data_IF_142067981571
#
_entry.id   IF_142067981571
#
_cell.length_a   1.000
_cell.length_b   1.000
_cell.length_c   1.000
_cell.angle_alpha   90.00
_cell.angle_beta   90.00
_cell.angle_gamma   90.00
#
_symmetry.space_group_name_H-M   'P 1'
#
loop_
_entity.id
_entity.type
_entity.pdbx_description
1 polymer ?
#
# COMPACT_ATOMS: atom_id res chain seq x y z
N UNK A 1 24.14 8.78 -10.71
CA UNK A 1 26.07 8.70 -10.13
C UNK A 1 25.62 7.13 -9.53
N UNK A 2 26.82 6.47 -10.10
CA UNK A 2 26.93 4.71 -9.62
C UNK A 2 27.96 4.74 -8.73
N UNK A 3 27.13 4.11 -7.28
CA UNK A 3 28.12 4.67 -6.28
C UNK A 3 29.32 3.18 -6.63
N UNK A 4 29.27 2.31 -7.77
CA UNK A 4 30.20 1.19 -7.84
C UNK A 4 31.54 1.93 -8.41
N UNK A 5 32.82 1.24 -7.94
CA UNK A 5 33.91 1.52 -8.76
C UNK A 5 34.57 0.62 -9.24
N UNK A 6 35.57 1.31 -10.79
CA UNK A 6 35.58 0.31 -11.27
C UNK A 6 36.76 0.38 -11.97
N UNK A 7 37.63 -0.66 -11.94
CA UNK A 7 39.24 -0.59 -12.39
C UNK A 7 39.32 -0.32 -13.64
N UNK A 8 40.20 -0.34 -14.62
CA UNK A 8 40.73 0.40 -15.27
C UNK A 8 40.56 -1.05 -16.68
N UNK A 9 40.37 -2.53 -16.07
CA UNK A 9 39.73 -3.42 -16.60
C UNK A 9 38.60 -3.76 -16.60
N UNK A 10 37.27 -2.51 -16.31
CA UNK A 10 36.17 -2.55 -16.39
C UNK A 10 35.58 -3.86 -15.27
N UNK A 11 36.58 -4.33 -13.95
CA UNK A 11 36.63 -5.23 -12.68
C UNK A 11 35.78 -4.05 -11.50
N UNK A 12 35.03 -4.86 -11.11
CA UNK A 12 34.54 -3.67 -9.63
C UNK A 12 35.43 -4.31 -8.39
N UNK A 13 35.80 -3.20 -8.55
CA UNK A 13 36.00 -2.89 -7.12
C UNK A 13 35.34 -3.31 -5.69
N UNK A 14 36.11 -4.49 -5.43
CA UNK A 14 35.37 -4.77 -4.03
C UNK A 14 34.87 -4.14 -2.87
N UNK A 15 36.24 -2.67 -2.92
CA UNK A 15 36.12 -1.76 -1.49
C UNK A 15 35.06 -1.16 -2.27
N UNK A 16 34.43 -0.96 -2.59
CA UNK A 16 33.26 0.19 -3.17
C UNK A 16 31.85 -0.57 -2.90
N UNK A 17 32.06 -1.55 -2.80
CA UNK A 17 30.94 -2.35 -2.54
C UNK A 17 30.29 -2.17 -1.14
N UNK A 18 28.94 -1.62 -0.73
CA UNK A 18 28.30 -1.36 0.22
C UNK A 18 27.61 -2.28 0.49
N UNK A 19 27.64 -3.63 0.99
CA UNK A 19 26.27 -4.67 1.42
C UNK A 19 25.07 -3.82 1.95
N UNK A 20 24.10 -4.06 1.33
CA UNK A 20 22.50 -4.07 1.86
C UNK A 20 21.86 -5.21 2.53
N UNK A 21 21.19 -5.02 4.23
CA UNK A 21 20.72 -5.81 4.44
C UNK A 21 19.50 -5.50 4.43
N UNK A 22 18.28 -6.38 3.86
CA UNK A 22 16.79 -5.83 3.69
C UNK A 22 16.15 -6.71 4.25
N UNK A 23 14.77 -6.43 4.74
CA UNK A 23 13.90 -7.06 5.32
C UNK A 23 12.66 -6.59 5.55
N UNK A 24 11.73 -7.17 5.43
CA UNK A 24 10.33 -6.90 5.47
C UNK A 24 9.03 -8.21 5.73
N UNK A 25 7.97 -7.67 6.63
CA UNK A 25 6.81 -8.77 7.20
C UNK A 25 5.54 -8.10 6.60
N UNK A 26 4.67 -8.73 6.70
CA UNK A 26 3.37 -8.92 6.20
C UNK A 26 2.59 -9.89 6.64
N UNK A 27 2.34 -9.44 8.14
CA UNK A 27 0.88 -10.49 8.87
C UNK A 27 2.00 -11.75 9.40
N UNK A 28 1.88 -12.72 9.04
CA UNK A 28 2.58 -13.92 9.56
C UNK A 28 3.73 -14.36 8.41
N UNK A 29 4.05 -13.45 7.44
CA UNK A 29 4.94 -13.68 6.31
C UNK A 29 5.67 -12.51 6.62
N UNK A 30 7.64 -13.03 6.52
CA UNK A 30 8.09 -11.78 6.00
C UNK A 30 9.27 -12.49 4.94
N UNK A 31 10.50 -11.63 4.49
CA UNK A 31 11.67 -11.94 4.27
C UNK A 31 12.33 -11.44 4.40
N UNK A 32 13.53 -11.70 4.59
CA UNK A 32 15.59 -11.03 4.70
C UNK A 32 15.93 -11.68 3.99
N UNK A 33 17.08 -10.72 3.29
CA UNK A 33 18.05 -10.59 1.82
C UNK A 33 18.87 -9.82 2.16
N UNK A 34 20.66 -10.68 1.38
CA UNK A 34 21.82 -9.44 1.52
C UNK A 34 21.85 -9.48 0.22
N UNK A 35 22.24 -8.33 -0.13
CA UNK A 35 22.32 -7.40 -1.17
C UNK A 35 23.77 -7.28 -1.56
N UNK A 36 24.81 -7.44 -2.37
CA UNK A 36 25.92 -6.92 -2.77
C UNK A 36 25.89 -6.51 -3.96
N UNK A 37 25.88 -4.88 -4.15
CA UNK A 37 25.94 -4.62 -5.55
C UNK A 37 26.58 -4.56 -6.21
N UNK A 38 26.28 -5.44 -7.77
CA UNK A 38 27.25 -5.29 -9.00
C UNK A 38 27.39 -7.31 -9.11
N UNK A 39 26.99 -7.49 -7.66
CA UNK A 39 27.46 -8.85 -7.78
C UNK A 39 26.40 -9.77 -7.41
N UNK A 40 25.23 -9.60 -6.81
CA UNK A 40 24.36 -10.53 -5.96
C UNK A 40 22.45 -9.85 -6.75
N UNK A 41 21.78 -10.16 -7.21
CA UNK A 41 20.62 -9.68 -7.27
C UNK A 41 20.32 -9.03 -6.38
N UNK A 42 19.91 -7.36 -7.40
CA UNK A 42 19.40 -6.45 -6.54
C UNK A 42 17.99 -6.42 -6.30
N UNK A 43 17.13 -5.50 -6.02
CA UNK A 43 15.64 -5.11 -5.59
C UNK A 43 14.98 -5.22 -7.19
N UNK A 44 15.78 -4.51 -7.92
CA UNK A 44 14.98 -4.41 -9.31
C UNK A 44 14.91 -6.17 -9.88
N UNK A 45 16.29 -7.22 -9.80
CA UNK A 45 16.13 -8.10 -10.16
C UNK A 45 15.17 -8.83 -10.19
N UNK A 46 14.39 -8.67 -8.83
CA UNK A 46 13.86 -9.51 -7.71
C UNK A 46 12.41 -8.75 -7.75
N UNK A 47 11.87 -7.70 -8.69
CA UNK A 47 10.59 -6.73 -8.01
C UNK A 47 9.77 -7.65 -8.52
N UNK A 48 9.29 -8.86 -9.09
CA UNK A 48 8.54 -9.42 -9.90
C UNK A 48 8.30 -10.36 -8.39
N UNK A 49 8.84 -10.41 -7.64
CA UNK A 49 8.27 -10.97 -6.33
C UNK A 49 7.20 -10.59 -5.82
N UNK A 50 7.46 -9.43 -5.39
CA UNK A 50 6.49 -8.51 -4.36
C UNK A 50 5.14 -9.10 -5.15
N UNK A 51 3.76 -8.90 -3.98
CA UNK A 51 2.68 -9.19 -4.91
C UNK A 51 1.84 -8.02 -5.43
N UNK A 52 1.30 -8.30 -6.41
CA UNK A 52 0.33 -6.88 -7.60
C UNK A 52 0.17 -5.52 -6.19
N UNK A 53 -0.12 -4.88 -6.63
CA UNK A 53 -0.80 -3.63 -5.65
C UNK A 53 -2.54 -3.93 -5.97
N UNK A 54 -3.37 -3.66 -5.17
CA UNK A 54 -4.95 -3.91 -5.30
C UNK A 54 -5.16 -2.26 -5.64
N UNK A 55 -5.74 -2.64 -7.02
CA UNK A 55 -6.08 -1.49 -7.57
C UNK A 55 -7.39 -2.19 -8.43
N UNK A 56 -9.12 -0.93 -7.97
CA UNK A 56 -10.51 -1.56 -8.50
C UNK A 56 -10.47 -0.64 -9.82
N UNK A 57 -10.91 -1.39 -11.14
CA UNK A 57 -10.76 -0.46 -11.90
C UNK A 57 -12.45 0.46 -12.09
N UNK A 58 -12.04 1.81 -12.25
CA UNK A 58 -12.70 3.21 -11.86
C UNK A 58 -14.24 2.59 -12.33
N UNK A 59 -14.42 1.58 -13.50
CA UNK A 59 -16.06 1.53 -14.20
C UNK A 59 -16.32 0.89 -12.88
N UNK A 60 -16.10 -0.38 -11.73
CA UNK A 60 -16.07 -0.95 -11.20
C UNK A 60 -16.90 -0.11 -9.81
N UNK A 61 -15.91 0.87 -9.48
CA UNK A 61 -15.85 1.51 -8.63
C UNK A 61 -17.08 2.49 -9.28
N UNK A 62 -17.38 3.36 -9.48
CA UNK A 62 -18.51 4.40 -10.27
C UNK A 62 -20.27 3.26 -10.86
N UNK A 63 -19.62 2.22 -11.31
CA UNK A 63 -21.30 2.11 -11.70
C UNK A 63 -21.33 0.73 -11.23
N UNK A 64 -20.30 -0.22 -10.78
CA UNK A 64 -20.66 -2.03 -10.56
C UNK A 64 -20.12 -2.61 -9.48
N UNK A 65 -20.41 -1.38 -8.00
CA UNK A 65 -19.93 -2.46 -7.11
C UNK A 65 -19.66 -3.82 -6.81
N UNK A 66 -19.21 -4.59 -5.93
CA UNK A 66 -19.61 -5.81 -5.77
C UNK A 66 -19.01 -5.60 -4.63
N UNK A 67 -17.71 -5.35 -4.29
CA UNK A 67 -17.45 -5.43 -2.55
C UNK A 67 -17.68 -4.60 -1.74
N UNK A 68 -17.30 -4.61 -0.32
CA UNK A 68 -17.44 -3.11 0.41
C UNK A 68 -16.38 -2.16 0.29
N UNK A 69 -15.06 -3.02 0.11
CA UNK A 69 -14.30 -1.68 -0.67
C UNK A 69 -14.98 -1.19 -1.54
N UNK A 70 -14.95 -1.63 -2.97
CA UNK A 70 -15.86 -0.53 -3.69
C UNK A 70 -16.48 0.19 -3.27
N UNK A 71 -17.54 -0.05 -2.53
CA UNK A 71 -18.06 1.24 -1.71
C UNK A 71 -17.22 2.25 -1.07
N UNK A 72 -16.47 2.18 -0.54
CA UNK A 72 -15.56 2.96 0.11
C UNK A 72 -14.31 3.74 -0.85
N UNK A 73 -14.09 2.85 -1.65
CA UNK A 73 -12.89 3.54 -2.51
C UNK A 73 -14.25 4.83 -3.63
N UNK A 74 -15.09 4.27 -3.42
CA UNK A 74 -16.27 5.47 -4.04
C UNK A 74 -16.27 6.51 -3.47
N UNK A 75 -16.50 6.56 -2.34
CA UNK A 75 -16.68 7.90 -1.05
C UNK A 75 -15.75 8.31 -1.42
N UNK A 76 -14.29 7.85 -1.24
CA UNK A 76 -12.92 8.28 -1.05
C UNK A 76 -12.76 9.00 -2.73
N UNK A 77 -12.67 8.41 -4.05
CA UNK A 77 -12.42 8.92 -5.17
C UNK A 77 -13.32 9.53 -5.99
N UNK A 78 -14.88 9.35 -5.73
CA UNK A 78 -15.98 10.34 -6.10
C UNK A 78 -16.44 11.11 -5.22
N UNK A 79 -16.89 10.71 -4.23
CA UNK A 79 -17.74 11.87 -3.24
C UNK A 79 -16.83 13.00 -2.89
N UNK A 80 -15.37 12.23 -2.50
CA UNK A 80 -14.95 13.50 -0.96
C UNK A 80 -14.70 14.76 -1.89
N UNK A 81 -13.49 14.22 -3.45
CA UNK A 81 -14.10 15.29 -4.59
C UNK A 81 -14.34 16.40 -4.61
N UNK A 82 -16.32 15.75 -4.80
CA UNK A 82 -17.67 16.32 -5.33
C UNK A 82 -17.94 17.16 -4.08
N UNK A 83 -18.44 16.14 -3.19
CA UNK A 83 -19.44 17.23 -1.74
C UNK A 83 -18.32 17.69 -1.14
N UNK A 84 -16.82 17.94 -0.99
CA UNK A 84 -15.55 18.37 -0.46
C UNK A 84 -16.15 18.73 1.27
N UNK A 85 -16.02 17.47 1.85
CA UNK A 85 -16.98 17.38 3.46
C UNK A 85 -16.79 18.54 4.19
N UNK A 86 -15.32 18.76 4.36
CA UNK A 86 -14.59 19.25 5.26
C UNK A 86 -14.05 20.43 4.76
N UNK A 87 -14.61 21.23 3.69
CA UNK A 87 -14.02 22.52 2.87
C UNK A 87 -13.07 22.47 1.92
N UNK A 88 -13.14 23.45 1.09
CA UNK A 88 -12.15 23.41 -0.70
C UNK A 88 -11.07 23.05 -0.24
N UNK A 89 -10.31 22.15 -1.04
CA UNK A 89 -8.37 21.74 -0.63
C UNK A 89 -8.61 21.05 0.71
N UNK A 90 -9.80 20.27 1.10
CA UNK A 90 -8.63 19.50 2.35
C UNK A 90 -8.83 18.09 1.53
N UNK A 91 -7.97 17.31 1.81
CA UNK A 91 -7.52 16.40 1.43
C UNK A 91 -8.35 15.08 2.33
N UNK A 92 -8.05 13.98 2.13
CA UNK A 92 -8.72 12.94 3.35
C UNK A 92 -7.68 12.50 4.12
N UNK A 93 -7.31 12.74 5.08
CA UNK A 93 -6.86 12.24 6.08
C UNK A 93 -7.32 10.95 6.80
N UNK A 94 -6.16 9.99 6.53
CA UNK A 94 -6.45 8.58 7.57
C UNK A 94 -6.63 8.19 9.07
N UNK A 95 -6.11 9.54 9.43
CA UNK A 95 -5.38 10.01 10.94
C UNK A 95 -6.53 10.46 11.50
N UNK A 96 -7.35 11.25 10.73
CA UNK A 96 -8.33 11.50 11.38
C UNK A 96 -10.04 11.56 11.67
N UNK A 97 -10.20 10.92 13.04
CA UNK A 97 -11.44 10.11 12.70
C UNK A 97 -13.04 10.74 12.41
N UNK A 98 -13.00 11.71 12.30
CA UNK A 98 -14.13 12.22 11.43
C UNK A 98 -14.39 12.46 9.85
N UNK A 99 -13.17 12.67 9.06
CA UNK A 99 -12.87 11.65 7.84
C UNK A 99 -12.99 10.68 7.77
N UNK A 100 -12.61 9.67 8.43
CA UNK A 100 -12.94 8.20 8.52
C UNK A 100 -14.55 8.24 8.97
N UNK A 101 -15.42 8.69 9.80
CA UNK A 101 -16.42 8.47 9.88
C UNK A 101 -17.70 8.80 8.53
N UNK A 102 -16.98 10.08 8.53
CA UNK A 102 -17.97 10.68 6.97
C UNK A 102 -17.46 9.46 5.47
N UNK A 103 -16.46 8.96 5.45
CA UNK A 103 -16.17 7.92 4.30
C UNK A 103 -16.92 6.49 4.48
N UNK A 104 -17.09 6.48 6.19
CA UNK A 104 -17.85 5.25 6.16
C UNK A 104 -19.17 5.42 5.98
N UNK A 105 -19.99 6.30 6.85
CA UNK A 105 -21.32 6.45 6.21
C UNK A 105 -21.67 6.72 5.15
N UNK A 106 -20.97 7.19 4.00
CA UNK A 106 -20.79 7.58 2.69
C UNK A 106 -20.94 5.73 1.87
N UNK A 107 -19.68 5.49 2.46
CA UNK A 107 -19.91 3.87 2.15
C UNK A 107 -21.25 3.10 1.90
N UNK A 108 -21.50 3.15 3.72
CA UNK A 108 -22.75 2.43 4.14
C UNK A 108 -23.74 3.10 3.23
N UNK A 109 -23.74 3.66 2.75
CA UNK A 109 -25.08 4.46 2.01
C UNK A 109 -24.99 3.95 0.74
N UNK A 110 -23.99 3.78 -0.10
CA UNK A 110 -23.81 3.19 -0.87
C UNK A 110 -23.72 1.61 -0.99
N UNK A 111 -23.59 1.09 0.16
CA UNK A 111 -23.76 -0.37 -0.18
C UNK A 111 -24.91 -1.18 -0.02
N UNK A 112 -25.73 -0.09 1.23
CA UNK A 112 -27.32 -0.29 0.86
C UNK A 112 -27.63 -0.24 -0.62
N UNK A 113 -27.75 0.63 -0.80
CA UNK A 113 -28.10 1.05 -2.65
C UNK A 113 -27.73 -0.36 -3.30
N UNK A 114 -26.66 -1.03 -3.43
CA UNK A 114 -26.34 -1.71 -3.92
C UNK A 114 -26.42 -3.22 -3.37
N UNK A 115 -26.71 -3.05 -2.16
CA UNK A 115 -27.52 -4.20 -1.64
C UNK A 115 -25.89 -5.47 -1.00
N UNK A 116 -25.29 -4.32 -0.66
CA UNK A 116 -23.75 -4.82 -0.59
C UNK A 116 -23.38 -4.97 1.03
N UNK A 117 -23.08 -6.24 1.71
CA UNK A 117 -22.57 -6.22 3.01
C UNK A 117 -21.17 -5.96 3.45
N UNK A 118 -20.96 -5.68 4.93
CA UNK A 118 -19.60 -5.88 5.00
C UNK A 118 -18.81 -4.70 5.36
N UNK A 119 -19.61 -3.70 4.90
CA UNK A 119 -19.33 -2.50 4.98
C UNK A 119 -18.87 -2.15 6.79
N UNK A 120 -17.33 -1.77 7.47
CA UNK A 120 -17.49 -1.70 9.25
C UNK A 120 -16.57 -0.63 9.25
N UNK A 121 -16.43 0.51 10.51
CA UNK A 121 -15.15 1.68 10.25
C UNK A 121 -14.15 0.79 9.94
N UNK A 122 -13.62 -0.36 10.79
CA UNK A 122 -12.09 -0.85 10.64
C UNK A 122 -12.31 -1.09 9.18
N UNK A 123 -13.07 -1.53 8.27
CA UNK A 123 -12.44 -2.04 7.05
C UNK A 123 -12.44 -0.65 6.25
N UNK A 124 -13.17 0.38 6.37
CA UNK A 124 -13.02 1.92 6.01
C UNK A 124 -11.59 2.35 6.42
N UNK A 125 -11.23 2.29 7.68
CA UNK A 125 -9.90 2.04 7.92
C UNK A 125 -8.51 2.03 6.97
N UNK A 126 -9.10 0.09 6.95
CA UNK A 126 -8.03 -0.63 6.48
C UNK A 126 -7.79 0.03 4.73
N UNK A 127 -9.06 0.33 4.33
CA UNK A 127 -8.94 0.99 2.53
C UNK A 127 -8.33 1.68 2.44
N UNK A 128 -8.73 3.00 3.19
CA UNK A 128 -8.63 4.44 3.07
C UNK A 128 -6.75 4.49 3.48
N UNK A 129 -6.10 3.61 4.25
CA UNK A 129 -4.61 3.94 5.07
C UNK A 129 -4.26 2.70 4.26
N UNK A 130 -5.01 1.72 3.34
CA UNK A 130 -3.69 0.95 2.83
C UNK A 130 -2.98 -0.29 4.16
N UNK A 131 -3.82 -0.31 5.21
CA UNK A 131 -3.46 -1.22 6.59
C UNK A 131 -2.55 -2.19 6.15
N UNK A 132 -1.42 -2.67 6.23
CA UNK A 132 -0.54 -3.98 6.22
C UNK A 132 -0.79 -4.25 7.76
N UNK A 133 -1.33 -5.49 7.88
CA UNK A 133 -1.56 -6.30 9.23
C UNK A 133 0.16 -6.54 9.93
N UNK A 134 0.57 -5.98 11.41
CA UNK A 134 1.56 -6.32 11.53
C UNK A 134 1.73 -7.25 12.94
N UNK A 135 2.24 -7.91 13.56
CA UNK A 135 2.35 -8.89 14.84
C UNK A 135 4.39 -8.47 15.00
N UNK A 136 4.25 -8.08 16.17
CA UNK A 136 5.62 -8.08 16.94
C UNK A 136 6.78 -9.59 16.74
N UNK A 137 5.94 -10.42 16.74
CA UNK A 137 6.75 -12.16 16.30
C UNK A 137 7.58 -12.16 15.23
N UNK A 138 6.37 -11.71 14.08
CA UNK A 138 6.99 -11.57 12.84
C UNK A 138 8.57 -10.77 12.45
N UNK A 139 8.73 -9.40 13.30
CA UNK A 139 8.86 -8.34 13.20
C UNK A 139 10.47 -9.10 13.90
N UNK A 140 9.93 -9.81 14.94
CA UNK A 140 11.35 -10.47 15.83
C UNK A 140 12.01 -11.69 14.95
N UNK A 141 11.45 -11.96 14.32
CA UNK A 141 11.95 -13.43 13.40
C UNK A 141 13.08 -12.91 12.21
N UNK A 142 12.48 -11.48 11.53
CA UNK A 142 13.13 -10.83 10.62
C UNK A 142 14.60 -10.00 10.70
N UNK A 143 14.29 -9.07 12.44
CA UNK A 143 14.99 -8.26 12.25
C UNK A 143 16.31 -8.26 12.84
#
# INVERSE_FOLDING_TARGET
>A
LSLLQYDDNDQLDPSSIIPLVDGGTEGFKGHARVILAGMTACMDCTMDLYPPQINYPLCTIATKPRLPEHCIEYSKIILWPKEKPFGEGVSIDGDNPDHIMWLFEKAQQRAEEFRIQGVSYRLTQGVIKHIIPAVASTNAVIA
#
